data_IF_651767364928
#
_entry.id   IF_651767364928
#
_cell.length_a   1.000
_cell.length_b   1.000
_cell.length_c   1.000
_cell.angle_alpha   90.00
_cell.angle_beta   90.00
_cell.angle_gamma   90.00
#
_symmetry.space_group_name_H-M   'P 1'
#
loop_
_entity.id
_entity.type
_entity.pdbx_description
1 polymer ?
#
# COMPACT_ATOMS: atom_id res chain seq x y z
N UNK A 1 10.78 12.04 -3.21
CA UNK A 1 10.10 12.95 -2.10
C UNK A 1 9.74 14.28 -1.59
N UNK A 2 10.16 15.24 -3.50
CA UNK A 2 10.08 17.08 -2.86
C UNK A 2 8.33 16.91 -3.06
N UNK A 3 7.47 16.34 -3.57
CA UNK A 3 6.33 16.44 -3.16
C UNK A 3 5.87 16.82 -1.54
N UNK A 4 6.44 16.00 -0.52
CA UNK A 4 6.35 16.00 0.60
C UNK A 4 6.32 18.05 1.47
N UNK A 5 7.91 18.95 0.79
CA UNK A 5 7.66 19.90 1.05
C UNK A 5 6.85 20.64 0.34
N UNK A 6 5.81 20.89 -0.51
CA UNK A 6 4.54 21.55 -1.26
C UNK A 6 3.62 20.68 -0.98
N UNK A 7 2.79 20.03 0.50
CA UNK A 7 2.11 19.50 0.28
C UNK A 7 0.80 20.75 1.03
N UNK A 8 -0.67 20.76 0.18
CA UNK A 8 -1.55 21.48 0.57
C UNK A 8 -2.41 20.67 1.31
N UNK A 9 -2.86 22.06 2.33
CA UNK A 9 -4.44 21.25 3.17
C UNK A 9 -5.00 20.65 2.76
N UNK A 10 -6.16 19.89 3.15
CA UNK A 10 -7.54 19.91 2.07
C UNK A 10 -8.40 21.09 2.11
N UNK A 11 -9.01 21.15 1.29
CA UNK A 11 -9.57 22.38 0.82
C UNK A 11 -11.20 22.16 0.48
N UNK A 12 -11.76 22.72 -0.37
CA UNK A 12 -13.18 22.86 -1.39
C UNK A 12 -13.02 22.17 -2.44
N UNK A 13 -11.98 22.30 -3.00
CA UNK A 13 -10.89 21.93 -4.16
C UNK A 13 -10.04 20.98 -4.24
N UNK A 14 -9.56 20.45 -2.75
CA UNK A 14 -8.25 19.56 -3.31
C UNK A 14 -8.38 18.72 -2.52
N UNK A 15 -8.20 17.45 -2.40
CA UNK A 15 -7.53 16.14 -1.21
C UNK A 15 -6.10 15.55 -1.82
N UNK A 16 -5.52 15.14 -0.51
CA UNK A 16 -3.91 14.68 -1.27
C UNK A 16 -4.13 13.21 -0.59
N UNK A 17 -4.08 11.76 -1.20
CA UNK A 17 -3.72 10.97 -0.87
C UNK A 17 -2.40 10.47 -1.13
N UNK A 18 -1.51 9.87 -0.12
CA UNK A 18 -0.58 9.13 0.17
C UNK A 18 -0.35 7.11 0.45
N UNK A 19 -0.17 6.91 -0.40
CA UNK A 19 0.01 5.43 -0.07
C UNK A 19 0.36 4.62 0.12
N UNK A 20 0.96 4.36 1.64
CA UNK A 20 2.29 3.51 1.58
C UNK A 20 2.12 2.09 0.92
N UNK A 21 3.30 1.54 1.37
CA UNK A 21 4.18 0.22 0.29
C UNK A 21 3.51 0.18 -1.41
N UNK A 22 3.44 1.23 -1.61
CA UNK A 22 3.46 1.07 -3.38
C UNK A 22 4.60 2.54 -4.14
N UNK A 23 4.45 1.59 -5.38
CA UNK A 23 5.33 2.06 -6.11
C UNK A 23 5.00 3.04 -7.44
N UNK A 24 5.99 3.29 -8.10
CA UNK A 24 5.71 3.93 -9.64
C UNK A 24 4.80 3.06 -10.37
N UNK A 25 5.32 1.59 -10.89
CA UNK A 25 4.41 0.34 -11.33
C UNK A 25 4.81 -0.21 -10.61
N UNK A 26 3.42 -1.50 -11.03
CA UNK A 26 3.61 -2.64 -9.97
C UNK A 26 3.04 -3.86 -10.50
N UNK A 27 3.22 -4.75 -9.99
CA UNK A 27 2.89 -6.46 -10.45
C UNK A 27 1.40 -6.02 -11.30
N UNK A 28 0.54 -5.73 -10.84
CA UNK A 28 -1.05 -5.46 -11.32
C UNK A 28 -0.92 -3.90 -12.32
N UNK A 29 -0.32 -3.55 -13.00
CA UNK A 29 0.32 -3.19 -13.94
C UNK A 29 0.61 -3.53 -15.19
N UNK A 30 1.86 -4.02 -14.66
CA UNK A 30 2.75 -5.25 -15.68
C UNK A 30 1.62 -6.52 -15.76
N UNK A 31 0.63 -6.91 -15.19
CA UNK A 31 0.03 -8.17 -15.91
C UNK A 31 0.52 -8.97 -15.96
N UNK A 32 0.72 -9.83 -17.16
CA UNK A 32 1.14 -11.28 -17.41
C UNK A 32 2.55 -10.86 -17.47
N UNK A 33 3.20 -9.63 -17.75
CA UNK A 33 4.69 -9.39 -18.11
C UNK A 33 5.32 -9.39 -16.70
N UNK A 34 4.65 -9.15 -15.45
CA UNK A 34 5.62 -9.49 -14.15
C UNK A 34 6.05 -10.71 -13.89
N UNK A 35 5.71 -11.87 -14.68
CA UNK A 35 6.53 -12.82 -14.44
C UNK A 35 7.78 -13.19 -14.89
N UNK A 36 8.68 -12.33 -15.87
CA UNK A 36 9.48 -12.51 -16.83
C UNK A 36 10.18 -10.84 -16.76
N UNK A 37 10.30 -10.26 -15.58
CA UNK A 37 11.08 -9.34 -14.57
C UNK A 37 12.05 -9.31 -13.86
N UNK A 38 12.95 -9.65 -13.91
CA UNK A 38 14.01 -9.94 -12.97
C UNK A 38 14.66 -8.70 -12.68
N UNK A 39 14.46 -8.07 -11.52
CA UNK A 39 15.18 -6.77 -10.93
C UNK A 39 15.78 -7.68 -9.42
N UNK A 40 16.36 -8.63 -9.22
CA UNK A 40 16.92 -9.02 -8.18
C UNK A 40 16.45 -9.19 -6.87
N UNK A 41 15.01 -8.72 -6.97
CA UNK A 41 13.95 -9.12 -5.66
C UNK A 41 12.57 -8.99 -6.28
N UNK A 42 11.92 -9.30 -6.05
CA UNK A 42 10.37 -9.57 -6.32
C UNK A 42 9.92 -7.99 -6.15
N UNK A 43 9.01 -7.81 -7.73
CA UNK A 43 8.70 -6.09 -7.71
C UNK A 43 7.64 -5.85 -6.39
N UNK A 44 7.14 -4.71 -6.65
CA UNK A 44 5.99 -4.57 -5.49
C UNK A 44 5.32 -4.77 -6.45
N UNK A 45 3.84 -5.22 -4.88
CA UNK A 45 2.58 -5.96 -5.08
C UNK A 45 1.68 -5.28 -4.23
N UNK A 46 1.89 -3.87 -4.44
CA UNK A 46 0.62 -3.68 -3.47
C UNK A 46 -0.30 -2.86 -4.35
N UNK A 47 -1.56 -3.31 -3.29
CA UNK A 47 -3.12 -2.90 -4.20
C UNK A 47 -3.33 -1.68 -4.76
N UNK A 48 -2.44 -0.78 -5.11
CA UNK A 48 -2.42 0.68 -5.79
C UNK A 48 -3.53 0.77 -6.47
N UNK A 49 -3.64 -0.11 -6.96
CA UNK A 49 -4.76 0.21 -8.03
C UNK A 49 -6.38 0.12 -7.13
N UNK A 50 -6.46 -0.67 -6.49
CA UNK A 50 -7.50 -0.43 -5.17
C UNK A 50 -7.65 1.18 -4.99
N UNK A 51 -7.18 1.51 -4.39
CA UNK A 51 -6.87 3.00 -4.25
C UNK A 51 -7.38 4.18 -5.50
N UNK A 52 -6.66 3.43 -6.05
CA UNK A 52 -7.00 4.60 -7.03
C UNK A 52 -7.93 4.61 -7.62
N UNK A 53 -8.80 3.35 -7.74
CA UNK A 53 -10.28 3.12 -8.58
C UNK A 53 -11.46 4.18 -7.21
N UNK A 54 -10.79 4.12 -5.76
CA UNK A 54 -11.74 4.58 -4.90
C UNK A 54 -11.84 5.84 -4.98
N UNK A 55 -10.67 6.80 -5.17
CA UNK A 55 -9.86 8.18 -5.52
C UNK A 55 -10.90 8.36 -6.67
N UNK A 56 -10.60 7.62 -7.91
CA UNK A 56 -11.86 8.34 -8.91
C UNK A 56 -13.05 8.27 -8.51
N UNK A 57 -13.57 7.12 -8.01
CA UNK A 57 -15.13 7.60 -8.01
C UNK A 57 -15.06 8.12 -6.88
N UNK A 58 -14.51 8.62 -6.40
CA UNK A 58 -15.10 9.94 -4.85
C UNK A 58 -14.77 11.13 -5.87
N UNK A 59 -13.67 11.49 -6.70
CA UNK A 59 -13.72 12.59 -7.16
C UNK A 59 -14.98 12.33 -8.26
N UNK A 60 -15.35 11.56 -9.35
CA UNK A 60 -16.37 11.55 -10.00
C UNK A 60 -17.59 12.06 -9.07
N UNK A 61 -17.97 11.60 -7.89
CA UNK A 61 -19.35 11.86 -7.38
C UNK A 61 -18.87 13.17 -6.82
N UNK A 62 -17.80 13.59 -6.28
CA UNK A 62 -17.29 15.36 -5.65
C UNK A 62 -17.27 16.16 -6.65
N UNK A 63 -16.94 15.92 -8.15
CA UNK A 63 -17.27 16.61 -9.47
C UNK A 63 -18.59 17.16 -10.10
N UNK A 64 -19.97 15.89 -9.53
CA UNK A 64 -21.40 16.13 -9.29
C UNK A 64 -21.57 16.94 -8.38
N UNK A 65 -21.46 16.85 -7.62
CA UNK A 65 -21.92 17.69 -6.47
C UNK A 65 -21.85 17.17 -5.21
N UNK A 66 -21.88 15.72 -5.17
CA UNK A 66 -21.66 14.81 -4.43
C UNK A 66 -20.71 15.42 -2.98
N UNK A 67 -20.30 14.13 -1.59
CA UNK A 67 -19.46 14.82 -0.75
C UNK A 67 -17.70 14.43 -1.32
N UNK A 68 -16.97 15.43 -0.92
CA UNK A 68 -15.65 15.61 -1.04
C UNK A 68 -15.05 13.78 -0.69
N UNK A 69 -13.92 13.16 -1.63
CA UNK A 69 -13.05 12.05 -1.04
C UNK A 69 -12.93 12.44 0.57
N UNK A 70 -12.57 11.11 0.99
CA UNK A 70 -12.30 11.26 2.54
C UNK A 70 -11.02 11.47 2.46
N UNK A 71 -10.70 12.76 3.92
CA UNK A 71 -9.33 12.87 4.37
C UNK A 71 -8.42 11.73 4.70
N UNK A 72 -7.42 11.90 4.03
CA UNK A 72 -6.67 10.99 4.69
C UNK A 72 -5.32 11.32 5.40
N UNK A 73 -4.38 10.55 6.57
CA UNK A 73 -3.42 10.44 6.75
C UNK A 73 -2.13 10.81 5.72
N UNK A 74 -1.07 11.69 6.10
CA UNK A 74 -0.02 11.56 4.79
C UNK A 74 1.19 10.57 5.35
N UNK A 75 2.05 10.56 4.60
CA UNK A 75 3.01 9.50 5.21
C UNK A 75 3.98 10.87 6.33
N UNK A 76 4.54 9.92 6.87
CA UNK A 76 5.85 10.53 7.79
C UNK A 76 6.96 10.36 6.96
N UNK A 77 7.41 11.58 6.75
CA UNK A 77 8.36 12.16 6.00
C UNK A 77 9.36 13.42 6.80
N UNK A 78 10.81 12.60 6.45
CA UNK A 78 11.57 13.39 6.77
C UNK A 78 11.53 14.80 5.84
N UNK A 79 11.35 15.88 5.60
CA UNK A 79 11.41 16.87 4.87
C UNK A 79 13.03 17.25 4.54
N UNK A 80 13.85 17.10 5.25
CA UNK A 80 15.36 17.64 5.49
C UNK A 80 16.16 16.30 4.64
N UNK A 81 16.30 15.26 5.04
CA UNK A 81 16.46 14.22 4.85
C UNK A 81 16.01 13.37 3.35
N UNK A 82 14.86 14.08 2.88
CA UNK A 82 13.85 13.85 1.72
C UNK A 82 13.62 11.78 2.06
N UNK A 83 13.48 11.39 2.82
CA UNK A 83 13.24 10.24 3.31
C UNK A 83 11.78 9.92 3.99
N UNK A 84 11.16 8.63 3.37
CA UNK A 84 9.99 8.36 4.40
C UNK A 84 10.48 8.26 5.35
N UNK A 85 9.60 7.78 6.86
CA UNK A 85 9.80 7.25 7.79
C UNK A 85 9.63 6.06 8.09
N UNK A 86 10.27 4.65 8.48
CA UNK A 86 9.71 3.79 8.29
C UNK A 86 9.69 3.00 10.02
N UNK A 87 8.77 2.10 10.16
CA UNK A 87 9.05 1.00 11.55
C UNK A 87 9.71 0.76 11.68
N UNK A 88 10.19 -0.43 12.57
CA UNK A 88 10.72 -1.58 12.74
C UNK A 88 11.06 -2.43 11.47
N UNK A 89 10.01 -3.17 10.81
CA UNK A 89 10.19 -4.09 9.56
C UNK A 89 10.30 -3.22 8.80
N UNK A 90 10.76 -1.93 8.76
CA UNK A 90 10.81 -1.38 6.97
C UNK A 90 10.10 -0.63 6.61
N UNK A 91 8.67 -0.52 6.90
CA UNK A 91 7.35 -0.47 6.92
C UNK A 91 6.83 0.88 6.70
N UNK A 92 6.34 1.49 5.40
CA UNK A 92 6.04 3.12 5.39
C UNK A 92 5.32 3.65 6.86
N UNK A 93 5.71 4.46 7.48
CA UNK A 93 4.54 5.00 8.55
C UNK A 93 3.20 6.26 8.09
N UNK A 94 2.53 6.10 8.28
CA UNK A 94 1.27 6.69 8.15
C UNK A 94 0.76 6.75 6.88
N UNK A 95 -0.07 7.59 6.14
CA UNK A 95 -0.23 7.41 4.95
C UNK A 95 -1.56 6.73 5.04
N UNK A 96 -2.34 6.20 3.51
CA UNK A 96 -2.92 5.10 3.99
C UNK A 96 -2.50 3.99 3.57
N UNK A 97 -2.64 3.28 4.38
CA UNK A 97 -1.89 1.62 4.54
C UNK A 97 -3.09 0.61 4.64
N UNK A 98 -2.55 0.00 3.96
CA UNK A 98 -4.04 -1.31 3.59
C UNK A 98 -3.56 -2.58 4.00
N UNK A 99 -4.52 -3.30 4.00
CA UNK A 99 -4.04 -4.57 4.51
C UNK A 99 -3.01 -5.51 4.44
N UNK A 100 -2.31 -5.60 3.24
CA UNK A 100 -1.22 -5.84 3.14
C UNK A 100 0.16 -5.11 3.65
N UNK A 101 -0.18 -3.75 4.15
CA UNK A 101 0.56 -2.98 4.77
C UNK A 101 0.60 -3.12 6.36
N UNK A 102 -0.70 -3.08 6.57
CA UNK A 102 -1.29 -3.23 8.10
C UNK A 102 -0.84 -4.80 8.47
N UNK A 103 -1.27 -5.42 7.84
CA UNK A 103 -1.07 -7.03 8.32
C UNK A 103 -0.14 -7.66 7.35
N UNK A 104 1.13 -7.40 7.50
CA UNK A 104 2.12 -7.59 6.56
C UNK A 104 2.20 -8.93 7.12
N UNK A 105 2.76 -10.15 6.17
CA UNK A 105 4.21 -10.93 5.79
C UNK A 105 5.23 -10.84 4.96
N UNK A 106 5.22 -9.49 4.16
CA UNK A 106 5.74 -8.52 3.26
C UNK A 106 6.22 -7.63 3.81
N UNK A 107 6.83 -7.17 3.12
CA UNK A 107 7.44 -5.36 3.35
C UNK A 107 6.95 -5.08 1.68
N UNK A 108 6.64 -4.13 1.57
CA UNK A 108 5.95 -3.54 0.50
C UNK A 108 6.79 -2.15 0.61
N UNK A 109 7.60 -2.27 -0.38
CA UNK A 109 7.82 -0.68 -0.85
C UNK A 109 8.14 -0.26 -2.20
N UNK A 110 7.81 0.90 -2.34
CA UNK A 110 8.09 1.82 -3.74
C UNK A 110 9.67 1.87 -3.93
N UNK A 111 11.05 1.71 -3.21
CA UNK A 111 12.18 1.66 -3.48
C UNK A 111 12.43 0.40 -3.76
N UNK A 112 13.35 -0.13 -5.34
CA UNK A 112 14.00 -0.89 -5.49
C UNK A 112 14.78 -1.87 -4.94
N UNK A 113 15.52 -2.61 -5.36
CA UNK A 113 16.30 -3.40 -4.71
C UNK A 113 17.95 -2.46 -4.91
N UNK A 114 18.96 -2.28 -4.32
CA UNK A 114 20.17 -1.93 -4.69
C UNK A 114 20.62 -2.16 -6.31
N UNK A 115 21.44 -1.15 -6.81
CA UNK A 115 21.72 -0.73 -8.16
C UNK A 115 21.06 -1.59 -9.33
N UNK A 116 19.33 -1.36 -8.97
CA UNK A 116 18.76 -1.80 -9.87
C UNK A 116 18.54 -0.72 -11.31
N UNK A 117 18.64 -1.30 -12.44
CA UNK A 117 18.08 -1.07 -13.43
C UNK A 117 17.16 0.12 -13.33
N UNK A 118 17.33 0.96 -14.58
CA UNK A 118 16.43 2.22 -14.34
C UNK A 118 14.65 1.66 -14.60
N UNK A 119 14.33 0.82 -15.60
CA UNK A 119 13.29 0.16 -15.29
C UNK A 119 12.69 -0.44 -13.63
N UNK A 120 13.62 -1.05 -13.38
CA UNK A 120 13.68 -1.74 -11.89
C UNK A 120 13.20 -0.78 -10.74
N UNK A 121 13.82 0.89 -11.35
CA UNK A 121 13.25 1.86 -10.08
C UNK A 121 11.91 2.30 -9.65
N UNK A 122 11.47 2.26 -11.07
CA UNK A 122 10.07 2.02 -10.97
C UNK A 122 9.27 1.09 -10.57
N UNK A 123 9.51 -0.33 -10.00
CA UNK A 123 8.81 -1.19 -9.89
C UNK A 123 9.17 -1.59 -8.15
N UNK A 124 9.72 -0.52 -7.36
CA UNK A 124 9.59 -0.84 -6.12
C UNK A 124 10.25 -2.42 -5.77
N UNK A 125 9.90 -2.75 -4.52
CA UNK A 125 10.46 -3.89 -4.06
C UNK A 125 9.32 -4.85 -3.19
N UNK A 126 9.25 -6.41 -2.97
CA UNK A 126 8.09 -7.17 -2.18
C UNK A 126 9.53 -7.89 -1.71
N UNK A 127 9.67 -7.78 -0.29
CA UNK A 127 10.55 -8.42 0.58
C UNK A 127 9.91 -9.55 1.79
N UNK A 128 10.07 -10.38 2.00
CA UNK A 128 9.20 -11.11 2.74
C UNK A 128 9.82 -11.22 4.14
N UNK A 129 9.15 -10.43 5.23
CA UNK A 129 8.97 -10.95 6.67
C UNK A 129 9.87 -12.63 6.52
N UNK A 130 10.75 -12.57 7.87
CA UNK A 130 11.44 -13.97 8.42
C UNK A 130 9.91 -14.41 9.16
N UNK A 131 10.07 -16.02 9.14
CA UNK A 131 9.23 -16.74 9.46
C UNK A 131 9.24 -16.27 11.18
N UNK A 132 10.40 -16.33 12.10
CA UNK A 132 10.93 -15.30 13.52
C UNK A 132 9.33 -14.47 13.30
N UNK A 133 9.89 -13.58 12.93
CA UNK A 133 8.92 -12.62 12.74
C UNK A 133 7.33 -12.31 12.70
N UNK A 134 6.91 -13.04 11.49
CA UNK A 134 5.78 -13.67 11.31
C UNK A 134 5.38 -13.81 12.51
N UNK A 135 6.04 -15.19 13.20
CA UNK A 135 5.23 -15.44 14.36
C UNK A 135 4.95 -14.56 15.52
N UNK A 136 5.59 -13.35 15.69
CA UNK A 136 5.72 -12.74 16.68
C UNK A 136 4.33 -11.37 16.15
N UNK A 137 4.27 -11.35 15.14
CA UNK A 137 3.15 -10.39 14.76
C UNK A 137 1.56 -11.12 14.66
N UNK A 138 1.58 -12.60 14.24
CA UNK A 138 0.56 -13.62 14.50
C UNK A 138 0.82 -14.56 15.03
N UNK A 139 -0.59 -15.53 15.69
CA UNK A 139 -0.28 -16.47 17.25
C UNK A 139 -0.79 -17.81 16.03
N UNK A 140 -1.26 -17.71 15.36
CA UNK A 140 -1.60 -18.52 14.06
C UNK A 140 -2.58 -17.75 12.75
N UNK A 141 -2.54 -18.56 11.98
CA UNK A 141 -3.44 -18.01 10.70
C UNK A 141 -4.90 -17.63 11.24
N UNK A 142 -5.24 -18.36 11.85
CA UNK A 142 -6.57 -17.68 12.20
C UNK A 142 -6.63 -16.22 12.73
N UNK A 143 -5.59 -15.76 13.31
CA UNK A 143 -5.66 -14.60 14.05
C UNK A 143 -5.03 -13.46 13.07
N UNK A 144 -4.17 -14.05 11.66
CA UNK A 144 -3.78 -13.72 10.68
C UNK A 144 -5.07 -13.03 9.67
N UNK A 145 -5.90 -14.47 9.53
CA UNK A 145 -7.11 -13.90 8.75
C UNK A 145 -8.01 -12.87 9.18
N UNK A 146 -8.22 -12.60 10.68
CA UNK A 146 -9.27 -12.39 11.39
C UNK A 146 -8.50 -10.68 11.51
N UNK A 147 -7.03 -10.27 11.93
CA UNK A 147 -6.93 -8.97 11.75
C UNK A 147 -6.61 -8.71 9.99
N UNK A 148 -6.59 -9.28 9.21
CA UNK A 148 -6.62 -9.09 7.54
C UNK A 148 -8.05 -8.63 7.59
N UNK A 149 -9.07 -9.00 8.08
CA UNK A 149 -10.75 -9.01 7.17
C UNK A 149 -10.91 -7.80 8.06
N UNK A 150 -10.58 -7.82 9.29
CA UNK A 150 -11.36 -6.28 10.27
C UNK A 150 -10.31 -5.02 9.36
N UNK A 151 -8.77 -5.31 9.15
CA UNK A 151 -8.07 -4.00 8.64
C UNK A 151 -8.65 -3.57 6.88
N UNK A 152 -8.90 -4.50 6.59
CA UNK A 152 -9.93 -4.60 5.27
C UNK A 152 -11.56 -3.80 4.82
N UNK A 153 -12.25 -4.50 6.49
CA UNK A 153 -13.48 -3.39 6.66
C UNK A 153 -12.79 -2.07 7.09
N UNK A 154 -12.01 -2.17 7.53
CA UNK A 154 -11.53 -0.42 8.35
C UNK A 154 -11.18 0.30 6.78
N UNK A 155 -10.57 -0.18 6.05
CA UNK A 155 -9.93 0.45 4.72
C UNK A 155 -10.98 0.90 3.61
N UNK A 156 -12.42 0.07 3.91
CA UNK A 156 -13.45 -0.29 2.98
C UNK A 156 -14.16 1.38 3.55
N UNK A 157 -14.23 1.39 4.88
CA UNK A 157 -15.29 1.58 5.55
C UNK A 157 -14.65 3.30 5.70
N UNK A 158 -13.46 3.54 5.67
CA UNK A 158 -12.48 4.64 5.73
C UNK A 158 -13.13 5.14 4.01
N UNK A 159 -13.10 4.76 2.99
CA UNK A 159 -13.39 5.10 1.53
C UNK A 159 -12.20 5.09 0.62
N UNK A 160 -10.85 4.28 1.17
CA UNK A 160 -10.24 4.25 0.56
C UNK A 160 -9.71 3.02 -0.19
N UNK A 161 -10.91 1.86 -0.30
CA UNK A 161 -11.20 1.17 -1.33
C UNK A 161 -12.59 0.62 -1.32
N UNK A 162 -13.16 0.47 -3.10
CA UNK A 162 -14.61 0.45 -2.72
C UNK A 162 -15.06 -0.79 -2.61
N UNK A 163 -16.24 -1.18 -1.86
CA UNK A 163 -16.76 -2.40 -1.41
C UNK A 163 -16.84 -3.39 -2.40
N UNK A 164 -16.94 -3.01 -3.57
CA UNK A 164 -16.95 -3.81 -4.93
C UNK A 164 -15.89 -4.76 -4.92
N UNK A 165 -14.69 -3.98 -4.50
CA UNK A 165 -13.32 -4.68 -4.54
C UNK A 165 -13.00 -5.37 -3.69
N UNK A 166 -13.99 -5.22 -2.78
CA UNK A 166 -13.50 -6.76 -1.66
C UNK A 166 -13.01 -7.73 -1.79
N UNK A 167 -13.39 -8.01 -2.81
CA UNK A 167 -12.54 -9.76 -2.95
C UNK A 167 -11.53 -9.76 -3.60
N UNK A 168 -11.23 -8.50 -4.77
CA UNK A 168 -9.44 -8.28 -5.05
C UNK A 168 -8.91 -8.20 -3.71
N UNK A 169 -8.93 -7.27 -2.79
CA UNK A 169 -7.93 -6.52 -1.74
C UNK A 169 -8.05 -7.98 -0.93
N UNK A 170 -8.90 -9.05 -0.27
CA UNK A 170 -8.88 -10.07 0.17
C UNK A 170 -8.00 -11.10 -0.68
N UNK A 171 -7.84 -11.14 -2.04
CA UNK A 171 -6.86 -11.49 -2.79
C UNK A 171 -5.78 -11.61 -2.38
N UNK A 172 -5.13 -10.58 -1.83
CA UNK A 172 -3.81 -10.04 -1.40
C UNK A 172 -2.93 -10.72 0.07
N UNK A 173 -4.40 -11.15 0.42
CA UNK A 173 -3.87 -12.11 1.96
C UNK A 173 -3.03 -13.43 1.74
N UNK A 174 -1.95 -13.53 2.19
CA UNK A 174 -1.09 -14.67 1.97
C UNK A 174 -1.08 -15.61 3.41
N UNK A 175 -2.17 -16.69 4.07
CA UNK A 175 -2.44 -16.97 5.26
C UNK A 175 -1.54 -17.86 5.00
N UNK A 176 -1.49 -18.92 4.36
CA UNK A 176 -0.07 -19.93 4.09
C UNK A 176 1.08 -19.52 4.45
N UNK A 177 1.49 -18.39 4.74
CA UNK A 177 2.68 -18.16 5.14
C UNK A 177 2.84 -17.80 6.88
N UNK A 178 1.50 -18.02 7.66
CA UNK A 178 1.25 -17.88 8.82
C UNK A 178 0.95 -19.54 9.80
N UNK A 179 1.70 -19.87 10.46
CA UNK A 179 1.49 -21.19 10.74
C UNK A 179 -0.11 -21.29 11.04
N UNK A 180 -0.26 -22.87 11.13
CA UNK A 180 -1.70 -22.87 11.40
C UNK A 180 -2.14 -22.85 13.08
#
# INVERSE_FOLDING_TARGET
>A
MKSATVRQPDSDRFRLWEVAGTSHADAHLLGSAASGVDCGVAINDGPMHLVAKAAFHSLEAWARGGAPPASAPLLDVDTAALAIQRDADGIARAGIRTPPVDVPVDVLSGEPAPKASLFCTLLGSTTPLPEARIAELYANRADYEAKYQADADQTITSGFVLEADRDALSGFAQPLRVAP
#
